data_IF_800732933333
#
_entry.id   IF_800732933333
#
_cell.length_a   1.000
_cell.length_b   1.000
_cell.length_c   1.000
_cell.angle_alpha   90.00
_cell.angle_beta   90.00
_cell.angle_gamma   90.00
#
_symmetry.space_group_name_H-M   'P 1'
#
loop_
_entity.id
_entity.type
_entity.pdbx_description
1 polymer ?
#
# COMPACT_ATOMS: atom_id res chain seq x y z
N UNK A 1 44.17 -18.28 16.81
CA UNK A 1 43.32 -16.45 17.05
C UNK A 1 43.01 -16.72 15.36
N UNK A 2 43.31 -16.48 14.73
CA UNK A 2 43.46 -16.11 13.13
C UNK A 2 42.27 -17.00 12.75
N UNK A 3 41.62 -18.41 13.01
CA UNK A 3 40.49 -19.19 12.35
C UNK A 3 39.37 -18.65 12.91
N UNK A 4 39.33 -18.17 14.36
CA UNK A 4 37.97 -17.61 15.03
C UNK A 4 37.52 -16.53 14.35
N UNK A 5 38.58 -15.16 13.34
CA UNK A 5 38.20 -14.11 13.10
C UNK A 5 37.58 -14.53 11.30
N UNK A 6 37.78 -15.60 11.02
CA UNK A 6 36.92 -16.15 9.49
C UNK A 6 35.90 -16.58 9.94
N UNK A 7 35.65 -17.27 10.66
CA UNK A 7 34.03 -17.75 10.79
C UNK A 7 32.69 -16.64 11.65
N UNK A 8 33.63 -15.26 11.85
CA UNK A 8 32.83 -14.23 12.43
C UNK A 8 32.64 -13.78 10.85
N UNK A 9 33.63 -13.23 10.19
CA UNK A 9 33.10 -12.31 9.17
C UNK A 9 32.54 -13.29 7.85
N UNK A 10 32.28 -15.01 8.22
CA UNK A 10 31.39 -15.44 7.04
C UNK A 10 29.87 -15.29 7.44
N UNK A 11 29.84 -15.34 8.94
CA UNK A 11 28.68 -14.98 9.49
C UNK A 11 27.62 -13.66 9.24
N UNK A 12 28.32 -12.90 9.26
CA UNK A 12 28.11 -11.24 9.34
C UNK A 12 27.99 -10.83 7.79
N UNK A 13 28.71 -11.80 6.99
CA UNK A 13 28.27 -11.76 5.36
C UNK A 13 27.28 -12.86 5.17
N UNK A 14 26.84 -13.54 5.72
CA UNK A 14 25.85 -14.53 5.08
C UNK A 14 24.52 -13.72 5.39
N UNK A 15 24.45 -13.14 6.96
CA UNK A 15 23.25 -12.42 7.77
C UNK A 15 23.47 -11.08 6.98
N UNK A 16 24.37 -9.86 6.24
CA UNK A 16 23.75 -9.04 5.53
C UNK A 16 22.88 -9.54 4.41
N UNK A 17 23.58 -10.30 3.29
CA UNK A 17 22.47 -10.78 2.43
C UNK A 17 21.62 -11.46 2.63
N UNK A 18 21.04 -11.97 3.69
CA UNK A 18 19.96 -12.13 3.80
C UNK A 18 18.86 -11.01 4.33
N UNK A 19 20.00 -10.08 5.46
CA UNK A 19 18.48 -8.82 5.25
C UNK A 19 18.57 -8.18 4.01
N UNK A 20 19.26 -7.88 3.05
CA UNK A 20 19.41 -7.49 1.47
C UNK A 20 18.20 -8.13 0.60
N UNK A 21 17.96 -9.94 1.11
CA UNK A 21 17.03 -10.68 0.28
C UNK A 21 15.83 -10.84 0.64
N UNK A 22 15.62 -10.16 2.09
CA UNK A 22 13.72 -9.64 3.02
C UNK A 22 13.37 -9.12 2.11
N UNK A 23 12.36 -9.61 1.56
CA UNK A 23 11.07 -8.78 0.49
C UNK A 23 11.15 -7.39 1.14
N UNK A 24 11.23 -6.57 0.27
CA UNK A 24 11.04 -5.07 1.13
C UNK A 24 9.17 -4.96 0.76
N UNK A 25 8.28 -4.99 1.95
CA UNK A 25 7.16 -5.10 1.94
C UNK A 25 6.51 -3.97 1.67
N UNK A 26 6.47 -3.61 -0.16
CA UNK A 26 6.03 -2.73 -1.15
C UNK A 26 4.42 -2.92 -0.79
N UNK A 27 3.66 -2.26 0.56
CA UNK A 27 2.51 -2.34 -0.10
C UNK A 27 2.54 -1.05 -0.79
N UNK A 28 1.53 -1.57 -1.96
CA UNK A 28 1.26 -0.75 -3.30
C UNK A 28 0.28 -0.05 -3.23
N UNK A 29 -1.09 -0.34 -1.97
CA UNK A 29 -1.66 0.80 -1.23
C UNK A 29 -1.44 1.49 -0.20
N UNK A 30 -1.55 2.89 -0.23
CA UNK A 30 -1.56 3.49 1.05
C UNK A 30 -2.91 3.37 1.87
N UNK A 31 -3.13 2.30 3.18
CA UNK A 31 -4.16 2.80 3.95
C UNK A 31 -3.77 3.45 5.48
N UNK A 32 -4.84 4.31 5.43
CA UNK A 32 -4.95 5.17 6.69
C UNK A 32 -6.71 5.12 7.48
N UNK A 33 -6.68 4.71 8.65
CA UNK A 33 -7.63 5.08 9.73
C UNK A 33 -8.17 6.63 9.43
N UNK A 34 -9.50 7.15 9.80
CA UNK A 34 -10.21 8.26 9.86
C UNK A 34 -10.43 8.15 10.86
N UNK A 35 -11.60 9.68 10.92
CA UNK A 35 -12.80 9.48 12.05
C UNK A 35 -12.61 8.81 13.27
N UNK A 36 -11.62 8.75 13.85
CA UNK A 36 -11.47 8.74 14.87
C UNK A 36 -11.71 6.75 15.50
N UNK A 37 -11.27 6.27 14.02
CA UNK A 37 -11.06 5.25 14.04
C UNK A 37 -12.48 3.99 13.49
N UNK A 38 -13.31 4.89 13.07
CA UNK A 38 -14.69 4.62 12.47
C UNK A 38 -14.28 4.53 10.72
N UNK A 39 -13.78 4.75 10.20
CA UNK A 39 -12.93 4.78 8.80
C UNK A 39 -11.76 4.06 8.36
N UNK A 40 -11.86 3.05 7.42
CA UNK A 40 -10.27 2.95 6.39
C UNK A 40 -10.66 3.70 5.11
N UNK A 41 -9.67 3.92 5.21
CA UNK A 41 -9.54 3.92 3.39
C UNK A 41 -8.06 3.89 3.05
N UNK A 42 -8.47 3.17 1.69
CA UNK A 42 -7.37 2.51 0.74
C UNK A 42 -7.27 3.10 -0.09
N UNK A 43 -5.91 3.40 -1.01
CA UNK A 43 -5.58 4.26 -1.95
C UNK A 43 -4.48 3.97 -2.53
N UNK A 44 -4.84 3.63 -3.66
CA UNK A 44 -3.41 3.17 -4.55
C UNK A 44 -3.86 3.24 -6.56
N UNK A 45 -2.68 2.09 -7.00
CA UNK A 45 -2.71 2.32 -8.41
C UNK A 45 -3.10 0.76 -9.08
N UNK A 46 -4.46 0.83 -9.64
CA UNK A 46 -4.98 -0.68 -10.56
C UNK A 46 -3.82 -1.11 -11.19
N UNK A 47 -3.92 -2.48 -10.93
CA UNK A 47 -2.67 -3.36 -11.97
C UNK A 47 -1.24 -2.85 -11.24
N UNK A 48 -1.11 -3.07 -10.36
CA UNK A 48 0.68 -2.99 -9.68
C UNK A 48 1.46 -4.27 -9.57
N UNK A 49 2.75 -3.79 -10.35
CA UNK A 49 3.64 -2.43 -10.40
C UNK A 49 3.06 -1.84 -11.86
N UNK A 50 3.32 -0.55 -12.01
CA UNK A 50 2.39 0.33 -13.06
C UNK A 50 3.87 0.33 -13.25
N UNK A 51 4.52 0.11 -15.13
CA UNK A 51 5.46 0.62 -15.56
C UNK A 51 5.12 1.48 -16.79
N UNK A 52 6.13 2.81 -17.11
CA UNK A 52 6.02 3.68 -18.11
C UNK A 52 5.65 3.14 -19.40
N UNK A 53 4.55 3.73 -19.88
CA UNK A 53 3.28 2.87 -20.78
C UNK A 53 2.23 2.20 -20.63
N UNK A 54 1.85 1.66 -19.18
CA UNK A 54 1.36 1.00 -19.15
C UNK A 54 -0.04 1.71 -18.42
N UNK A 55 -1.03 1.17 -19.13
CA UNK A 55 -2.65 1.90 -18.74
C UNK A 55 -2.73 1.49 -17.37
N UNK A 56 -2.61 2.79 -16.42
CA UNK A 56 -3.53 2.09 -15.22
C UNK A 56 -4.59 3.43 -14.37
N UNK A 57 -5.31 2.81 -13.41
CA UNK A 57 -5.70 4.18 -12.78
C UNK A 57 -5.74 4.23 -11.43
N UNK A 58 -6.49 4.97 -10.87
CA UNK A 58 -6.85 5.20 -9.34
C UNK A 58 -7.74 3.80 -8.66
N UNK A 59 -6.68 3.13 -7.65
CA UNK A 59 -7.63 2.10 -6.98
C UNK A 59 -7.97 2.97 -5.63
N UNK A 60 -9.27 3.05 -5.28
CA UNK A 60 -9.48 3.90 -4.18
C UNK A 60 -11.34 3.36 -3.20
N UNK A 61 -11.35 2.81 -2.18
CA UNK A 61 -12.00 2.61 -1.31
C UNK A 61 -12.04 2.94 0.09
N UNK A 62 -13.11 2.87 0.98
CA UNK A 62 -13.65 3.52 2.06
C UNK A 62 -13.89 2.84 3.13
N UNK A 63 -13.71 1.97 4.22
CA UNK A 63 -14.55 0.83 4.68
C UNK A 63 -14.78 1.27 6.30
N UNK A 64 -15.99 1.18 6.09
CA UNK A 64 -17.03 1.29 8.04
C UNK A 64 -15.88 0.05 8.58
N UNK A 65 -15.42 0.16 9.63
CA UNK A 65 -14.11 -0.66 10.18
C UNK A 65 -15.03 -0.44 11.67
N UNK A 66 -16.13 0.22 12.57
CA UNK A 66 -16.39 0.55 13.51
C UNK A 66 -16.94 -0.89 14.15
N UNK A 67 -16.94 -2.00 13.74
CA UNK A 67 -17.44 -3.16 14.30
C UNK A 67 -16.38 -4.56 13.18
N UNK A 68 -15.51 -4.07 12.66
CA UNK A 68 -14.62 -5.15 11.67
C UNK A 68 -14.02 -5.93 13.00
N UNK A 69 -13.87 -7.34 12.27
CA UNK A 69 -12.73 -7.79 12.95
C UNK A 69 -11.44 -7.89 13.02
N UNK A 70 -10.14 -7.65 14.01
CA UNK A 70 -9.00 -6.96 13.92
C UNK A 70 -8.61 -8.16 13.07
N UNK A 71 -7.94 -7.72 11.92
CA UNK A 71 -6.79 -8.76 11.10
C UNK A 71 -5.38 -8.84 11.07
N UNK A 72 -4.92 -9.51 11.69
CA UNK A 72 -3.21 -9.62 12.20
C UNK A 72 -2.67 -8.84 10.50
N UNK A 73 -2.86 -8.70 9.41
CA UNK A 73 -2.37 -8.04 8.44
C UNK A 73 -2.85 -6.60 8.22
N UNK A 74 -3.20 -6.03 9.19
CA UNK A 74 -3.42 -4.70 9.07
C UNK A 74 -4.53 -3.86 8.61
N UNK A 75 -5.51 -5.15 7.10
CA UNK A 75 -6.61 -4.47 6.92
C UNK A 75 -7.73 -4.92 7.65
N UNK A 76 -8.63 -3.92 8.53
CA UNK A 76 -9.74 -4.24 8.78
C UNK A 76 -10.79 -4.96 8.04
N UNK A 77 -11.77 -5.95 8.04
CA UNK A 77 -12.57 -6.19 7.03
C UNK A 77 -13.94 -5.41 7.68
N UNK A 78 -13.86 -4.44 6.92
CA UNK A 78 -15.14 -3.03 7.25
C UNK A 78 -16.01 -3.73 5.85
N UNK A 79 -17.29 -2.44 6.30
CA UNK A 79 -18.76 -2.80 5.24
C UNK A 79 -18.12 -1.21 4.25
N UNK A 80 -18.19 -1.90 2.97
CA UNK A 80 -18.21 -0.12 2.02
C UNK A 80 -18.59 0.66 2.34
N UNK A 81 -17.97 1.58 1.81
CA UNK A 81 -19.30 2.89 2.35
C UNK A 81 -19.76 3.28 0.91
N UNK A 82 -21.08 3.28 0.50
CA UNK A 82 -21.55 3.30 -1.00
C UNK A 82 -21.58 4.62 -1.38
N UNK A 83 -21.65 5.09 -2.74
CA UNK A 83 -22.29 6.17 -3.14
C UNK A 83 -21.02 6.89 -3.07
N UNK A 84 -19.82 6.96 -2.83
CA UNK A 84 -18.31 7.76 -2.47
C UNK A 84 -18.14 8.10 -3.84
N UNK A 85 -18.34 7.99 -5.22
CA UNK A 85 -18.59 8.47 -6.45
C UNK A 85 -19.37 9.54 -6.69
N UNK A 86 -19.77 9.70 -6.32
CA UNK A 86 -21.18 11.00 -6.18
C UNK A 86 -20.85 12.36 -5.61
N UNK A 87 -19.80 11.97 -4.67
CA UNK A 87 -19.06 12.62 -3.71
C UNK A 87 -17.86 13.76 -4.07
N UNK A 88 -17.13 12.46 -4.55
CA UNK A 88 -15.05 12.68 -5.20
C UNK A 88 -15.34 12.95 -5.92
N UNK A 89 -14.06 13.68 -6.12
CA UNK A 89 -13.52 14.21 -7.40
C UNK A 89 -11.91 13.56 -7.41
N UNK A 90 -11.32 12.69 -8.23
CA UNK A 90 -10.27 12.23 -8.37
C UNK A 90 -9.42 12.89 -9.80
N UNK A 91 -7.99 13.47 -9.37
CA UNK A 91 -6.96 13.84 -10.38
C UNK A 91 -5.36 13.19 -10.14
N UNK A 92 -5.11 12.82 -10.99
CA UNK A 92 -3.58 13.18 -11.36
C UNK A 92 -2.43 14.17 -11.01
N UNK A 93 -1.55 14.62 -10.59
CA UNK A 93 -0.83 16.05 -10.57
C UNK A 93 0.75 15.11 -10.90
N UNK A 94 1.40 15.72 -12.44
CA UNK A 94 2.99 15.68 -11.98
C UNK A 94 3.30 16.46 -12.78
N UNK A 95 3.94 17.23 -11.66
CA UNK A 95 4.68 18.91 -12.15
C UNK A 95 3.56 19.80 -11.93
N UNK A 96 3.81 20.44 -12.92
CA UNK A 96 2.72 21.26 -12.90
C UNK A 96 1.42 20.77 -13.83
N UNK A 97 1.83 19.53 -14.44
CA UNK A 97 0.30 18.84 -15.59
C UNK A 97 -0.25 18.14 -14.37
N UNK A 98 -2.00 18.09 -14.71
CA UNK A 98 -2.70 17.79 -14.30
C UNK A 98 -3.95 17.25 -14.51
N UNK A 99 -4.18 15.59 -14.48
CA UNK A 99 -5.64 14.70 -15.35
C UNK A 99 -6.62 15.00 -14.44
N UNK A 100 -7.96 15.20 -14.69
CA UNK A 100 -8.84 14.41 -13.80
C UNK A 100 -9.13 12.96 -14.11
N UNK A 101 -9.27 12.03 -13.21
CA UNK A 101 -10.05 11.23 -13.50
C UNK A 101 -11.35 10.73 -13.76
N UNK A 102 -12.08 10.09 -14.39
CA UNK A 102 -13.41 9.45 -14.52
C UNK A 102 -13.76 8.85 -13.35
N UNK A 103 -14.70 8.53 -12.17
CA UNK A 103 -14.70 8.02 -10.93
C UNK A 103 -16.11 7.29 -11.82
N UNK A 104 -16.17 6.11 -11.41
CA UNK A 104 -17.11 4.86 -11.54
C UNK A 104 -17.42 4.33 -10.58
N UNK A 105 -18.48 3.64 -10.02
CA UNK A 105 -18.47 2.65 -8.93
C UNK A 105 -18.40 1.45 -9.67
N UNK A 106 -18.16 0.50 -8.83
CA UNK A 106 -17.77 -0.80 -9.11
C UNK A 106 -18.61 -1.71 -8.69
#
# INVERSE_FOLDING_TARGET
MRRFSSFLAVGGFALSCAVLLAPAIAEAHESRTIAEGQYQIVVGFMNEPVFAGDKSGLEFWVSDISRATPSPEGEAEGEPVEGLAETLEAGVILGEESMALPLTAM
#
